data_IF_721776303386
#
_entry.id   IF_721776303386
#
_cell.length_a   1.000
_cell.length_b   1.000
_cell.length_c   1.000
_cell.angle_alpha   90.00
_cell.angle_beta   90.00
_cell.angle_gamma   90.00
#
_symmetry.space_group_name_H-M   'P 1'
#
loop_
_entity.id
_entity.type
_entity.pdbx_description
1 polymer ?
#
# COMPACT_ATOMS: atom_id res chain seq x y z
N UNK A 1 12.97 -10.14 -25.90
CA UNK A 1 12.43 -10.22 -24.15
C UNK A 1 12.72 -8.52 -24.06
N UNK A 2 11.78 -7.88 -23.22
CA UNK A 2 12.07 -6.14 -23.32
C UNK A 2 12.95 -5.87 -22.43
N UNK A 3 13.36 -4.39 -22.60
CA UNK A 3 14.35 -4.16 -22.04
C UNK A 3 13.31 -3.18 -20.80
N UNK A 4 13.45 -3.60 -19.60
CA UNK A 4 13.22 -2.21 -18.34
C UNK A 4 13.66 -1.50 -18.33
N UNK A 5 13.45 -0.59 -18.56
CA UNK A 5 12.79 0.87 -18.41
C UNK A 5 12.97 1.62 -17.19
N UNK A 6 13.85 2.10 -16.48
CA UNK A 6 13.75 2.58 -14.91
C UNK A 6 14.41 4.14 -15.41
N UNK A 7 13.39 5.22 -15.11
CA UNK A 7 12.82 6.56 -15.23
C UNK A 7 12.60 7.03 -13.42
N UNK A 8 13.54 8.05 -13.03
CA UNK A 8 13.32 8.55 -11.50
C UNK A 8 12.66 9.98 -12.02
N UNK A 9 12.51 10.56 -11.09
CA UNK A 9 11.61 11.99 -11.12
C UNK A 9 13.00 12.74 -11.27
N UNK A 10 14.16 12.82 -11.17
CA UNK A 10 15.17 13.61 -11.25
C UNK A 10 15.60 13.42 -12.93
N UNK A 11 15.03 12.39 -13.72
CA UNK A 11 15.46 12.21 -15.01
C UNK A 11 14.54 12.61 -16.01
N UNK A 12 13.41 13.59 -15.22
CA UNK A 12 12.40 13.82 -15.82
C UNK A 12 12.34 15.70 -16.13
N UNK A 13 13.08 15.49 -17.41
CA UNK A 13 13.49 17.04 -17.60
C UNK A 13 11.89 18.31 -17.63
N UNK A 14 11.73 18.71 -16.77
CA UNK A 14 10.48 19.78 -16.93
C UNK A 14 10.62 21.11 -17.70
N UNK A 15 10.49 21.41 -18.98
CA UNK A 15 10.34 22.41 -19.93
C UNK A 15 9.63 23.20 -19.27
N UNK A 16 9.57 24.70 -20.11
CA UNK A 16 8.91 25.54 -19.83
C UNK A 16 7.39 25.69 -20.40
N UNK A 17 7.67 24.87 -21.57
CA UNK A 17 6.47 24.58 -22.51
C UNK A 17 5.77 23.64 -21.60
N UNK A 18 6.25 22.78 -20.92
CA UNK A 18 5.74 21.55 -20.36
C UNK A 18 4.49 21.89 -18.92
N UNK A 19 5.43 23.23 -17.87
CA UNK A 19 4.98 24.20 -17.12
C UNK A 19 3.76 24.64 -17.76
N UNK A 20 4.08 25.55 -18.40
CA UNK A 20 2.64 26.35 -18.67
C UNK A 20 1.24 25.34 -19.14
N UNK A 21 1.34 24.28 -19.91
CA UNK A 21 0.84 23.26 -20.18
C UNK A 21 -0.29 22.95 -18.77
N UNK A 22 0.91 22.15 -17.75
CA UNK A 22 0.22 21.87 -16.61
C UNK A 22 -0.47 23.05 -16.09
N UNK A 23 0.08 24.57 -16.20
CA UNK A 23 -1.04 25.47 -15.63
C UNK A 23 -1.91 25.50 -16.02
N UNK A 24 -2.10 25.45 -17.38
CA UNK A 24 -3.65 25.86 -18.13
C UNK A 24 -4.26 24.54 -17.95
N UNK A 25 -3.81 23.25 -17.63
CA UNK A 25 -4.73 21.64 -17.41
C UNK A 25 -5.42 21.90 -15.78
N UNK A 26 -5.02 22.54 -14.71
CA UNK A 26 -4.80 22.83 -13.60
C UNK A 26 -5.87 23.86 -13.31
N UNK A 27 -6.10 24.90 -14.64
CA UNK A 27 -7.15 26.18 -14.20
C UNK A 27 -8.35 25.13 -15.22
N UNK A 28 -8.90 24.56 -15.85
CA UNK A 28 -9.78 24.02 -16.29
C UNK A 28 -10.68 23.19 -15.15
N UNK A 29 -11.79 23.28 -15.44
CA UNK A 29 -12.79 22.50 -14.52
C UNK A 29 -12.82 21.19 -14.67
N UNK A 30 -13.30 20.46 -13.12
CA UNK A 30 -13.08 19.43 -13.19
C UNK A 30 -14.67 18.96 -14.29
N UNK A 31 -15.91 19.52 -14.51
CA UNK A 31 -16.32 19.06 -15.24
C UNK A 31 -16.71 18.92 -16.76
N UNK A 32 -15.23 19.12 -16.98
CA UNK A 32 -14.79 19.27 -18.59
C UNK A 32 -14.25 17.48 -18.79
N UNK A 33 -13.74 16.86 -17.67
CA UNK A 33 -13.23 15.82 -17.27
C UNK A 33 -14.25 14.73 -18.62
N UNK A 34 -13.53 14.36 -19.23
CA UNK A 34 -14.59 13.11 -20.19
C UNK A 34 -14.26 11.74 -19.19
N UNK A 35 -15.39 11.09 -18.89
CA UNK A 35 -15.43 10.08 -18.00
C UNK A 35 -16.32 8.66 -18.91
N UNK A 36 -16.42 8.98 -20.02
CA UNK A 36 -16.79 8.03 -20.99
C UNK A 36 -16.40 6.91 -20.96
N UNK A 37 -14.72 6.46 -20.86
CA UNK A 37 -14.43 5.65 -20.81
C UNK A 37 -13.74 4.50 -19.78
N UNK A 38 -14.10 5.39 -18.30
CA UNK A 38 -13.04 5.19 -17.11
C UNK A 38 -14.60 5.92 -15.77
N UNK A 39 -15.61 4.89 -16.03
CA UNK A 39 -16.72 5.52 -14.78
C UNK A 39 -15.58 6.02 -13.38
N UNK A 40 -16.26 7.09 -12.59
CA UNK A 40 -16.16 7.37 -11.38
C UNK A 40 -16.25 6.19 -10.67
N UNK A 41 -14.85 6.36 -9.71
CA UNK A 41 -14.53 5.17 -8.38
C UNK A 41 -15.42 5.68 -7.36
N UNK A 42 -16.17 4.87 -7.19
CA UNK A 42 -17.03 5.03 -6.01
C UNK A 42 -16.93 4.08 -4.75
N UNK A 43 -17.52 4.60 -3.50
CA UNK A 43 -17.59 3.23 -2.19
C UNK A 43 -17.62 2.03 -2.92
N UNK A 44 -19.04 1.71 -3.40
CA UNK A 44 -19.60 0.20 -3.97
C UNK A 44 -18.25 -0.12 -4.58
N UNK A 45 -17.55 0.67 -5.95
CA UNK A 45 -16.35 0.16 -6.30
C UNK A 45 -15.34 -0.34 -5.11
N UNK A 46 -14.78 -0.14 -4.63
CA UNK A 46 -14.25 -0.49 -3.45
C UNK A 46 -14.60 -1.90 -2.46
N UNK A 47 -15.91 -2.11 -2.29
CA UNK A 47 -16.66 -3.19 -1.83
C UNK A 47 -15.75 -4.63 -2.07
N UNK A 48 -15.50 -4.76 -3.41
CA UNK A 48 -14.38 -6.38 -3.67
C UNK A 48 -13.08 -5.70 -3.87
N UNK A 49 -12.83 -4.91 -3.88
CA UNK A 49 -11.41 -4.40 -4.00
C UNK A 49 -10.10 -5.27 -3.54
N UNK A 50 -9.82 -5.87 -4.31
CA UNK A 50 -8.67 -6.51 -3.90
C UNK A 50 -7.04 -6.04 -3.81
N UNK A 51 -6.98 -6.25 -2.65
CA UNK A 51 -5.53 -5.84 -1.98
C UNK A 51 -4.38 -6.09 -2.89
N UNK A 52 -3.65 -5.21 -3.80
CA UNK A 52 -2.90 -5.21 -4.83
C UNK A 52 -1.79 -6.48 -4.70
N UNK A 53 -2.07 -7.36 -5.32
CA UNK A 53 -1.50 -8.77 -5.22
C UNK A 53 0.38 -8.78 -5.55
N UNK A 54 0.59 -7.79 -5.71
CA UNK A 54 2.08 -7.48 -5.92
C UNK A 54 2.61 -6.79 -4.44
N UNK A 55 1.87 -6.14 -4.04
CA UNK A 55 2.36 -5.45 -2.59
C UNK A 55 2.83 -6.20 -1.88
N UNK A 56 4.19 -6.84 -1.67
CA UNK A 56 5.06 -7.18 -0.87
C UNK A 56 5.67 -6.52 0.37
N UNK A 57 5.08 -6.77 1.61
CA UNK A 57 6.15 -5.77 2.53
C UNK A 57 7.52 -6.09 2.80
N UNK A 58 7.83 -5.09 3.12
CA UNK A 58 9.06 -4.89 3.18
C UNK A 58 9.74 -5.91 4.83
N UNK A 59 10.13 -7.10 4.74
CA UNK A 59 10.43 -7.72 6.12
C UNK A 59 11.98 -7.00 6.49
N UNK A 60 12.15 -6.41 8.12
CA UNK A 60 13.52 -6.76 8.22
C UNK A 60 13.46 -7.75 9.27
N UNK A 61 14.84 -8.18 9.20
CA UNK A 61 15.29 -9.01 9.61
C UNK A 61 15.80 -8.55 10.84
N UNK A 62 15.16 -8.49 11.82
CA UNK A 62 15.15 -8.51 13.86
C UNK A 62 15.58 -9.52 14.60
N UNK A 63 16.53 -9.33 15.70
CA UNK A 63 17.22 -10.59 16.76
C UNK A 63 16.19 -10.13 17.57
N UNK A 64 14.92 -11.39 18.18
CA UNK A 64 14.16 -10.61 19.45
C UNK A 64 14.43 -11.87 19.83
N UNK A 65 14.24 -11.84 21.37
CA UNK A 65 14.06 -13.13 22.04
C UNK A 65 12.65 -12.98 22.79
N UNK A 66 11.54 -14.44 22.44
CA UNK A 66 10.07 -14.44 22.77
C UNK A 66 10.70 -15.82 23.60
N UNK A 67 9.48 -15.94 24.97
CA UNK A 67 9.40 -16.94 25.27
C UNK A 67 9.07 -18.46 24.88
N UNK A 68 9.67 -19.50 25.48
CA UNK A 68 9.72 -20.82 25.17
C UNK A 68 8.70 -21.60 24.67
N UNK A 69 7.22 -21.24 25.38
CA UNK A 69 6.30 -22.12 25.58
C UNK A 69 5.56 -21.09 24.36
N UNK A 70 6.00 -19.90 23.88
CA UNK A 70 5.27 -19.16 22.61
C UNK A 70 5.83 -19.56 21.17
N UNK A 71 7.24 -19.64 21.33
CA UNK A 71 7.64 -20.70 20.02
C UNK A 71 7.40 -22.25 19.85
N UNK A 72 6.97 -22.49 21.00
CA UNK A 72 6.09 -24.37 21.16
C UNK A 72 4.88 -23.85 20.25
N UNK A 73 4.44 -23.10 20.96
CA UNK A 73 3.08 -23.06 20.43
C UNK A 73 2.95 -23.13 18.93
N UNK A 74 3.40 -21.87 18.58
CA UNK A 74 3.67 -21.47 16.98
C UNK A 74 4.33 -22.70 16.41
N UNK A 75 5.31 -23.24 16.75
CA UNK A 75 5.79 -24.62 15.58
C UNK A 75 4.79 -25.82 16.02
N UNK A 76 3.79 -25.77 17.55
CA UNK A 76 3.03 -26.96 17.15
C UNK A 76 1.71 -27.23 15.93
N UNK A 77 1.99 -26.06 14.94
CA UNK A 77 0.95 -25.83 13.95
C UNK A 77 2.12 -26.74 12.07
N UNK A 78 3.12 -26.48 12.58
CA UNK A 78 4.09 -27.08 11.82
C UNK A 78 4.77 -26.01 11.22
N UNK A 79 5.43 -26.48 9.96
CA UNK A 79 6.58 -25.49 9.30
C UNK A 79 6.03 -23.31 9.06
N UNK A 80 6.40 -22.90 8.92
CA UNK A 80 6.35 -21.27 8.77
C UNK A 80 5.74 -20.64 10.28
N UNK A 81 6.24 -20.92 11.28
CA UNK A 81 5.83 -20.36 12.22
C UNK A 81 5.85 -18.65 12.36
N UNK A 82 7.42 -18.60 11.49
CA UNK A 82 7.82 -17.11 11.39
C UNK A 82 6.32 -16.02 10.39
N UNK A 83 6.30 -16.83 9.62
CA UNK A 83 5.09 -16.25 8.77
C UNK A 83 3.70 -15.90 9.78
N UNK A 84 3.52 -17.28 10.27
CA UNK A 84 2.31 -16.84 11.57
C UNK A 84 2.28 -15.93 12.58
N UNK A 85 4.08 -15.74 12.87
CA UNK A 85 4.02 -14.52 14.18
C UNK A 85 3.48 -13.19 13.56
N UNK A 86 4.55 -12.98 12.31
CA UNK A 86 4.28 -12.01 11.65
C UNK A 86 2.45 -11.70 11.50
N UNK A 87 2.14 -12.66 10.86
CA UNK A 87 0.61 -12.34 10.52
C UNK A 87 0.04 -11.61 12.21
N UNK A 88 0.05 -12.48 13.08
CA UNK A 88 -0.36 -12.40 14.41
C UNK A 88 0.24 -10.58 14.72
N UNK A 89 1.42 -10.57 14.69
CA UNK A 89 1.79 -9.11 15.05
C UNK A 89 1.03 -8.10 14.70
N UNK A 90 0.84 -8.13 13.10
CA UNK A 90 -0.02 -7.15 12.17
C UNK A 90 -1.46 -7.16 12.37
N UNK A 91 -1.71 -8.39 13.11
CA UNK A 91 -3.43 -8.35 13.51
C UNK A 91 -3.62 -7.38 14.59
N UNK A 92 -2.60 -7.98 15.55
CA UNK A 92 -2.41 -7.19 17.03
C UNK A 92 -2.58 -5.25 16.76
N UNK A 93 -1.40 -5.01 16.14
CA UNK A 93 -0.83 -3.56 15.61
C UNK A 93 -2.11 -2.93 14.86
N UNK A 94 -3.22 -3.62 14.26
CA UNK A 94 -4.28 -3.14 13.16
C UNK A 94 -5.46 -2.39 13.91
N UNK A 95 -5.52 -3.76 14.95
CA UNK A 95 -6.76 -3.45 16.18
C UNK A 95 -6.38 -2.35 17.04
N UNK A 96 -5.19 -1.76 17.67
CA UNK A 96 -4.49 -1.20 18.68
C UNK A 96 -4.59 0.22 17.68
N UNK A 97 -4.34 0.31 16.33
CA UNK A 97 -4.19 1.36 15.56
C UNK A 97 -5.65 2.17 15.32
N UNK A 98 -6.29 0.98 15.17
CA UNK A 98 -8.03 1.23 15.28
C UNK A 98 -8.97 1.83 16.65
N UNK A 99 -8.23 1.33 17.92
CA UNK A 99 -8.55 1.95 18.75
C UNK A 99 -8.23 3.25 19.13
N UNK A 100 -6.72 3.35 18.84
CA UNK A 100 -6.46 4.89 19.10
C UNK A 100 -7.17 5.43 18.17
N UNK A 101 -7.73 5.52 16.97
CA UNK A 101 -8.34 6.10 16.03
C UNK A 101 -9.43 6.83 16.36
N UNK A 102 -9.98 5.85 17.16
CA UNK A 102 -11.68 5.69 17.95
C UNK A 102 -11.62 6.65 18.98
N UNK A 103 -10.15 6.57 19.83
CA UNK A 103 -10.11 7.63 20.76
C UNK A 103 -9.88 9.02 20.73
N UNK A 104 -9.42 9.12 19.55
CA UNK A 104 -8.76 10.42 19.29
C UNK A 104 -10.31 11.57 18.26
N UNK A 105 -10.92 10.51 17.63
CA UNK A 105 -11.95 11.27 17.50
C UNK A 105 -13.36 11.25 18.27
#
# INVERSE_FOLDING_TARGET
>A
MGKIVRKTLTDIKVTPAMKRHLKELASRPDGEIDLSDIPELTEDSFRNAIRNPWYRPVKKQLTVRLDADIIAWLKKKGSGYQTRMNALLRAAMLVETEQKRRRAS
#
